data_IF_429792663936
#
_entry.id   IF_429792663936
#
_cell.length_a   1.000
_cell.length_b   1.000
_cell.length_c   1.000
_cell.angle_alpha   90.00
_cell.angle_beta   90.00
_cell.angle_gamma   90.00
#
_symmetry.space_group_name_H-M   'P 1'
#
loop_
_entity.id
_entity.type
_entity.pdbx_description
1 polymer ?
#
# COMPACT_ATOMS: atom_id res chain seq x y z
N UNK A 1 19.06 0.79 6.36
CA UNK A 1 18.99 -0.65 7.37
C UNK A 1 19.03 -0.07 8.69
N UNK A 2 19.09 1.28 8.82
CA UNK A 2 19.37 0.81 10.31
C UNK A 2 17.79 1.35 11.42
N UNK A 3 16.60 1.16 10.83
CA UNK A 3 15.32 1.22 11.68
C UNK A 3 15.33 -0.22 12.19
N UNK A 4 15.51 -1.41 11.08
CA UNK A 4 15.58 -2.57 12.03
C UNK A 4 16.20 -3.54 12.84
N UNK A 5 17.19 -2.70 13.06
CA UNK A 5 18.49 -2.69 14.06
C UNK A 5 18.43 -2.25 15.35
N UNK A 6 18.00 -0.98 15.19
CA UNK A 6 17.47 -0.60 16.61
C UNK A 6 16.16 -1.08 16.90
N UNK A 7 15.48 -1.85 16.47
CA UNK A 7 14.02 -2.27 16.93
C UNK A 7 14.45 -3.55 17.44
N UNK A 8 15.50 -4.57 17.01
CA UNK A 8 16.07 -5.62 17.41
C UNK A 8 16.82 -5.27 18.36
N UNK A 9 17.72 -4.38 18.90
CA UNK A 9 17.86 -4.26 20.56
C UNK A 9 17.14 -3.52 21.13
N UNK A 10 16.02 -3.58 21.02
CA UNK A 10 14.87 -2.70 21.90
C UNK A 10 14.25 -3.82 22.70
N UNK A 11 13.80 -4.75 21.82
CA UNK A 11 13.59 -6.58 21.58
C UNK A 11 14.42 -7.32 22.82
N UNK A 12 15.27 -7.60 22.79
CA UNK A 12 16.62 -7.95 22.97
C UNK A 12 17.13 -7.09 24.51
N UNK A 13 16.84 -6.37 24.64
CA UNK A 13 16.71 -5.16 26.61
C UNK A 13 15.67 -5.64 27.19
N UNK A 14 14.43 -5.83 26.51
CA UNK A 14 13.28 -6.43 27.73
C UNK A 14 13.63 -7.56 27.70
N UNK A 15 14.09 -8.53 27.13
CA UNK A 15 13.94 -9.60 27.34
C UNK A 15 14.91 -10.50 28.33
N UNK A 16 15.83 -9.08 28.20
CA UNK A 16 17.07 -9.69 29.57
C UNK A 16 16.74 -8.99 30.72
N UNK A 17 15.83 -7.80 30.77
CA UNK A 17 15.46 -7.25 32.01
C UNK A 17 14.11 -8.19 32.91
N UNK A 18 13.30 -9.26 31.77
CA UNK A 18 12.44 -10.34 32.60
C UNK A 18 13.34 -11.27 33.03
N UNK A 19 14.44 -11.68 32.51
CA UNK A 19 15.31 -12.80 32.87
C UNK A 19 16.02 -12.48 33.96
N UNK A 20 16.15 -11.69 34.23
CA UNK A 20 17.58 -11.25 35.38
C UNK A 20 16.32 -10.94 36.72
N UNK A 21 14.90 -10.78 36.68
CA UNK A 21 13.88 -10.67 37.45
C UNK A 21 13.00 -12.05 38.44
N UNK A 22 13.31 -13.08 37.26
CA UNK A 22 13.02 -13.93 37.68
C UNK A 22 13.84 -15.19 38.34
N UNK A 23 15.13 -14.77 38.18
CA UNK A 23 16.47 -15.57 39.10
C UNK A 23 16.44 -14.79 40.23
N UNK A 24 16.25 -13.65 40.53
CA UNK A 24 15.91 -13.33 41.99
C UNK A 24 15.13 -13.48 43.08
N UNK A 25 14.24 -14.60 42.46
CA UNK A 25 13.04 -14.78 42.96
C UNK A 25 13.33 -16.09 43.78
N UNK A 26 14.52 -17.24 43.25
CA UNK A 26 14.35 -18.19 43.59
C UNK A 26 15.34 -18.59 45.18
N UNK A 27 15.50 -17.74 45.52
CA UNK A 27 16.49 -18.10 46.65
C UNK A 27 16.18 -17.83 48.27
N UNK A 28 14.84 -17.78 48.65
CA UNK A 28 14.24 -17.55 49.77
C UNK A 28 12.96 -18.72 50.36
N UNK A 29 13.47 -20.08 51.10
CA UNK A 29 12.44 -20.36 51.36
C UNK A 29 12.29 -20.58 52.76
N UNK A 30 10.90 -20.20 53.45
CA UNK A 30 10.22 -20.67 54.07
C UNK A 30 9.09 -20.19 54.25
N UNK A 31 7.84 -21.37 54.62
CA UNK A 31 6.90 -21.06 55.46
C UNK A 31 5.13 -20.90 54.30
N UNK A 32 4.28 -21.69 54.23
CA UNK A 32 3.32 -21.90 53.66
C UNK A 32 2.34 -20.79 53.43
N UNK A 33 2.45 -19.45 52.97
CA UNK A 33 1.51 -18.87 52.65
C UNK A 33 1.40 -19.27 50.97
N UNK A 34 -0.03 -19.45 50.43
CA UNK A 34 0.24 -19.51 48.74
C UNK A 34 0.07 -17.92 49.09
N UNK A 35 0.75 -17.05 48.16
CA UNK A 35 1.13 -15.63 48.33
C UNK A 35 -0.24 -15.04 47.59
N UNK A 36 -1.08 -14.05 47.66
CA UNK A 36 -1.92 -13.20 47.03
C UNK A 36 -0.79 -12.82 45.98
N UNK A 37 0.54 -12.75 46.20
CA UNK A 37 1.23 -12.86 44.87
C UNK A 37 1.51 -13.77 44.15
N UNK A 38 0.98 -15.20 44.18
CA UNK A 38 0.71 -15.84 43.27
C UNK A 38 0.26 -16.02 42.31
N UNK A 39 -1.11 -15.73 43.04
CA UNK A 39 -2.65 -15.41 42.39
C UNK A 39 -2.62 -14.14 41.49
N UNK A 40 -1.98 -13.42 41.95
CA UNK A 40 -1.60 -12.13 41.08
C UNK A 40 -0.94 -12.55 40.14
N UNK A 41 0.10 -12.68 40.18
CA UNK A 41 1.36 -13.27 39.21
C UNK A 41 0.85 -14.30 38.21
N UNK A 42 -0.23 -15.49 38.50
CA UNK A 42 -1.18 -15.60 37.91
C UNK A 42 -1.89 -15.23 37.00
N UNK A 43 -2.40 -14.12 37.70
CA UNK A 43 -3.50 -13.61 36.42
C UNK A 43 -3.11 -12.50 36.17
N UNK A 44 -2.06 -11.65 36.44
CA UNK A 44 -1.16 -10.74 35.88
C UNK A 44 -0.82 -11.56 34.53
N UNK A 45 0.25 -12.82 34.87
CA UNK A 45 0.51 -13.64 33.65
C UNK A 45 -0.48 -13.92 32.51
N UNK A 46 -1.80 -14.61 32.86
CA UNK A 46 -2.63 -14.32 31.93
C UNK A 46 -3.31 -13.34 31.24
N UNK A 47 -3.29 -12.21 31.98
CA UNK A 47 -3.51 -10.86 31.26
C UNK A 47 -2.35 -10.10 30.04
N UNK A 48 -1.11 -10.59 30.86
CA UNK A 48 0.16 -9.97 30.06
C UNK A 48 0.10 -10.93 28.66
N UNK A 49 -0.13 -12.14 28.81
CA UNK A 49 -0.03 -13.20 27.51
C UNK A 49 -0.92 -12.78 26.85
N UNK A 50 -2.55 -12.25 27.22
CA UNK A 50 -3.59 -11.92 26.20
C UNK A 50 -3.18 -10.73 25.69
N UNK A 51 -2.73 -9.64 26.55
CA UNK A 51 -2.31 -8.48 26.30
C UNK A 51 -1.81 -8.26 24.90
N UNK A 52 -0.36 -9.40 25.28
CA UNK A 52 0.48 -9.46 24.02
C UNK A 52 0.22 -10.03 22.85
N UNK A 53 -0.81 -11.24 23.02
CA UNK A 53 -1.33 -11.45 21.95
C UNK A 53 -2.44 -10.73 21.27
N UNK A 54 -3.44 -10.09 22.05
CA UNK A 54 -4.19 -9.33 21.43
C UNK A 54 -3.54 -8.06 20.57
N UNK A 55 -2.14 -7.53 21.19
CA UNK A 55 -1.57 -6.24 20.38
C UNK A 55 -0.49 -6.41 19.45
N UNK A 56 0.17 -8.11 19.92
CA UNK A 56 1.42 -8.19 18.58
C UNK A 56 0.73 -9.14 17.65
N UNK A 57 -0.40 -9.53 17.47
CA UNK A 57 -0.43 -10.97 16.56
C UNK A 57 -1.71 -9.98 15.68
N UNK A 58 -2.03 -9.28 16.29
CA UNK A 58 -3.51 -8.45 15.17
C UNK A 58 -2.20 -7.25 14.83
N UNK A 59 -1.84 -6.80 14.95
CA UNK A 59 -0.39 -5.32 14.35
C UNK A 59 0.23 -6.33 13.24
N UNK A 60 0.64 -7.09 13.61
CA UNK A 60 1.60 -7.91 12.69
C UNK A 60 0.87 -8.51 11.53
N UNK A 61 -0.36 -9.62 11.68
CA UNK A 61 -1.16 -9.71 10.88
C UNK A 61 -1.99 -8.17 9.99
N UNK A 62 -1.90 -7.40 10.64
CA UNK A 62 -2.81 -6.31 9.68
C UNK A 62 -1.83 -5.40 8.91
N UNK A 63 -0.24 -5.42 9.49
CA UNK A 63 0.77 -4.74 8.55
C UNK A 63 1.03 -6.08 8.02
N UNK A 64 0.84 -6.87 7.69
CA UNK A 64 0.78 -7.68 6.64
C UNK A 64 -0.04 -7.79 5.63
N UNK A 65 -1.42 -7.77 5.91
CA UNK A 65 -2.25 -7.22 4.91
C UNK A 65 -2.25 -5.92 3.94
N UNK A 66 -1.97 -4.92 4.73
CA UNK A 66 -1.72 -3.94 4.03
C UNK A 66 -0.29 -3.50 3.06
N UNK A 67 0.54 -4.41 3.60
CA UNK A 67 1.66 -4.43 2.62
C UNK A 67 1.56 -5.44 1.72
N UNK A 68 0.50 -6.88 1.42
CA UNK A 68 0.12 -7.25 0.46
C UNK A 68 -0.61 -6.52 -0.16
N UNK A 69 -1.85 -6.14 -0.09
CA UNK A 69 -2.52 -4.81 -1.07
C UNK A 69 -1.70 -3.82 -1.53
N UNK A 70 -0.68 -3.23 -0.62
CA UNK A 70 0.17 -2.38 -1.54
C UNK A 70 1.01 -3.12 -2.96
N UNK A 71 1.41 -4.12 -2.56
CA UNK A 71 2.55 -4.87 -3.63
C UNK A 71 1.35 -5.07 -4.51
N UNK A 72 0.09 -5.47 -4.37
CA UNK A 72 -1.03 -5.61 -5.68
C UNK A 72 -1.37 -4.81 -6.73
N UNK A 73 -1.28 -3.42 -5.34
CA UNK A 73 -1.31 -1.86 -6.59
C UNK A 73 -0.54 -1.99 -6.91
N UNK A 74 0.96 -1.91 -6.77
CA UNK A 74 2.32 -1.96 -7.36
C UNK A 74 2.05 -2.81 -8.57
N UNK A 75 2.01 -3.91 -8.31
CA UNK A 75 1.69 -4.87 -9.61
C UNK A 75 0.75 -4.13 -10.83
N UNK A 76 -0.43 -4.28 -10.38
CA UNK A 76 -1.38 -3.23 -11.02
C UNK A 76 -0.58 -1.93 -12.04
N UNK A 77 -0.06 -1.08 -11.06
CA UNK A 77 0.67 0.55 -10.98
C UNK A 77 1.40 -0.34 -12.77
N UNK A 78 2.25 -1.31 -12.44
CA UNK A 78 3.32 -1.68 -13.52
C UNK A 78 2.52 -1.68 -15.11
N UNK A 79 1.74 -2.68 -14.76
CA UNK A 79 0.51 -3.10 -15.95
C UNK A 79 -0.02 -1.68 -16.57
N UNK A 80 -0.09 -0.65 -15.37
CA UNK A 80 -0.69 0.82 -16.16
C UNK A 80 0.45 1.08 -16.80
N UNK A 81 1.32 1.25 -15.66
CA UNK A 81 2.76 1.71 -16.98
C UNK A 81 2.85 0.96 -18.63
N UNK A 82 2.90 -0.41 -18.95
CA UNK A 82 3.13 -0.63 -20.08
C UNK A 82 1.73 -0.38 -20.99
N UNK A 83 0.90 -0.56 -20.18
CA UNK A 83 -0.30 -0.03 -21.04
C UNK A 83 -0.54 2.04 -21.52
N UNK A 84 0.00 2.63 -20.88
CA UNK A 84 0.11 3.40 -21.14
C UNK A 84 1.14 4.51 -22.02
N UNK A 85 2.71 3.27 -21.93
CA UNK A 85 3.66 3.43 -23.37
C UNK A 85 3.36 2.79 -24.21
N UNK A 86 2.38 1.91 -24.32
CA UNK A 86 1.72 1.15 -25.79
C UNK A 86 0.98 2.41 -26.20
N UNK A 87 0.06 2.72 -25.48
CA UNK A 87 -1.03 4.43 -25.90
C UNK A 87 -0.16 4.74 -26.63
N UNK A 88 1.05 5.67 -26.12
CA UNK A 88 2.06 6.70 -25.93
C UNK A 88 2.54 6.74 -27.22
N UNK A 89 2.93 5.21 -28.02
CA UNK A 89 3.64 4.97 -28.92
C UNK A 89 2.67 4.83 -30.14
N UNK A 90 1.34 4.44 -29.97
CA UNK A 90 -0.02 4.55 -31.04
C UNK A 90 -0.36 6.46 -31.34
N UNK A 91 0.06 7.21 -29.77
CA UNK A 91 -0.55 8.61 -30.06
C UNK A 91 0.50 9.44 -30.86
N UNK A 92 1.96 8.59 -30.92
CA UNK A 92 2.73 9.27 -31.25
C UNK A 92 2.58 8.87 -33.29
N UNK A 93 2.38 8.03 -33.72
CA UNK A 93 2.02 7.49 -34.76
C UNK A 93 0.76 8.34 -35.25
N UNK A 94 -0.32 8.48 -34.89
CA UNK A 94 -1.25 9.53 -34.73
C UNK A 94 -0.62 11.22 -34.57
N UNK A 95 -0.12 11.85 -34.15
CA UNK A 95 0.70 12.81 -34.37
C UNK A 95 1.00 13.06 -35.84
N UNK A 96 1.85 11.80 -36.26
CA UNK A 96 2.82 12.42 -37.28
C UNK A 96 1.38 11.91 -38.36
N UNK A 97 0.71 11.56 -38.37
CA UNK A 97 0.07 11.39 -39.58
C UNK A 97 -1.36 12.81 -39.38
N UNK A 98 -1.91 13.25 -38.46
CA UNK A 98 -2.41 14.55 -38.22
C UNK A 98 -1.34 15.73 -38.59
N UNK A 99 0.15 15.48 -38.30
CA UNK A 99 0.98 16.63 -39.26
C UNK A 99 1.21 16.82 -40.30
N UNK A 100 1.19 15.63 -40.94
CA UNK A 100 0.98 15.17 -42.43
C UNK A 100 -0.34 15.56 -43.13
N UNK A 101 -1.28 15.25 -42.69
CA UNK A 101 -2.77 15.72 -43.10
C UNK A 101 -3.04 17.36 -42.52
N UNK A 102 -2.06 17.98 -41.65
CA UNK A 102 -2.78 19.32 -41.23
C UNK A 102 -3.68 19.33 -40.36
N UNK A 103 -4.21 18.03 -39.70
CA UNK A 103 -5.33 18.13 -39.07
C UNK A 103 -5.22 18.65 -37.36
N UNK A 104 -6.40 19.24 -36.86
CA UNK A 104 -6.06 20.02 -35.13
C UNK A 104 -5.65 18.58 -34.41
N UNK A 105 -4.87 18.87 -32.89
CA UNK A 105 -4.34 18.01 -32.24
C UNK A 105 -5.85 18.14 -31.53
N UNK A 106 -7.11 18.92 -31.32
CA UNK A 106 -7.83 18.48 -30.36
C UNK A 106 -8.92 17.98 -31.78
N UNK A 107 -9.58 17.13 -30.75
CA UNK A 107 -10.82 16.40 -31.67
C UNK A 107 -12.01 16.19 -30.54
N UNK A 108 -12.50 16.75 -29.94
CA UNK A 108 -13.84 16.71 -29.37
C UNK A 108 -14.55 15.54 -29.65
N UNK A 109 -15.35 15.01 -30.75
CA UNK A 109 -15.97 14.22 -31.01
C UNK A 109 -15.51 13.04 -30.57
N UNK A 110 -13.85 12.60 -31.15
CA UNK A 110 -13.28 11.58 -30.93
C UNK A 110 -12.55 10.98 -29.36
N UNK A 111 -12.57 12.30 -28.57
CA UNK A 111 -12.68 12.50 -27.50
C UNK A 111 -13.65 12.03 -26.38
N UNK A 112 -14.61 12.34 -26.75
CA UNK A 112 -16.00 12.09 -26.08
C UNK A 112 -16.28 10.37 -26.44
N UNK A 113 -15.87 9.82 -27.64
CA UNK A 113 -16.29 8.64 -28.05
C UNK A 113 -15.53 7.68 -27.49
N UNK A 114 -14.53 7.91 -26.84
CA UNK A 114 -13.33 7.34 -25.87
C UNK A 114 -13.84 7.48 -24.02
N UNK A 115 -14.53 8.10 -24.28
CA UNK A 115 -15.33 8.64 -22.67
C UNK A 115 -16.61 7.58 -22.63
N UNK A 116 -17.14 7.67 -23.43
CA UNK A 116 -18.36 6.81 -23.36
C UNK A 116 -18.01 5.03 -24.14
N UNK A 117 -16.87 4.91 -24.88
CA UNK A 117 -16.60 3.45 -24.48
C UNK A 117 -16.30 3.07 -23.17
N UNK A 118 -15.23 3.64 -22.90
CA UNK A 118 -14.67 3.52 -21.17
C UNK A 118 -16.20 3.69 -19.94
N UNK A 119 -16.97 4.18 -20.39
CA UNK A 119 -18.31 4.55 -19.33
C UNK A 119 -18.71 2.70 -19.88
N UNK A 120 -18.76 2.60 -20.90
CA UNK A 120 -19.31 1.17 -20.80
C UNK A 120 -18.82 0.50 -20.54
N UNK A 121 -17.58 -0.31 -20.62
CA UNK A 121 -16.81 -0.93 -19.96
C UNK A 121 -16.40 -1.00 -18.50
N UNK A 122 -16.74 -0.49 -17.83
CA UNK A 122 -16.69 0.10 -16.25
C UNK A 122 -17.73 -1.28 -15.19
N UNK A 123 -17.25 -1.96 -15.08
CA UNK A 123 -18.85 -2.99 -13.99
C UNK A 123 -19.15 -2.42 -12.98
N UNK A 124 -18.49 -1.42 -12.14
CA UNK A 124 -18.75 -1.13 -11.09
C UNK A 124 -18.77 0.90 -11.11
N UNK A 125 -19.98 0.81 -10.78
CA UNK A 125 -20.63 2.36 -11.05
C UNK A 125 -20.43 3.14 -9.71
N UNK A 126 -19.49 2.81 -8.57
CA UNK A 126 -18.99 3.31 -7.34
C UNK A 126 -17.64 3.56 -8.45
N UNK A 127 -16.86 2.94 -9.10
CA UNK A 127 -15.48 3.77 -9.38
C UNK A 127 -15.68 4.35 -10.84
N UNK A 128 -17.08 4.81 -11.49
CA UNK A 128 -16.91 4.84 -13.17
C UNK A 128 -16.46 6.64 -12.89
N UNK A 129 -16.83 7.59 -11.78
CA UNK A 129 -16.60 9.32 -11.83
C UNK A 129 -14.84 9.13 -11.91
N UNK A 130 -14.16 8.36 -11.17
CA UNK A 130 -12.87 8.18 -10.62
C UNK A 130 -12.34 7.88 -12.01
N UNK A 131 -12.62 6.83 -12.58
CA UNK A 131 -12.10 6.04 -13.28
C UNK A 131 -12.37 7.22 -15.18
N UNK A 132 -13.53 8.04 -15.28
CA UNK A 132 -13.78 8.71 -16.14
C UNK A 132 -12.40 9.71 -16.17
N UNK A 133 -12.99 10.40 -14.91
CA UNK A 133 -11.88 11.35 -14.77
C UNK A 133 -10.07 11.06 -14.88
N UNK A 134 -9.70 9.96 -14.47
CA UNK A 134 -8.50 9.74 -15.03
C UNK A 134 -8.39 9.14 -16.65
N UNK A 135 -9.08 8.98 -17.26
CA UNK A 135 -9.64 9.01 -18.49
C UNK A 135 -9.04 10.50 -19.55
N UNK A 136 -9.89 10.95 -19.04
CA UNK A 136 -9.62 12.56 -19.19
C UNK A 136 -8.52 13.36 -19.21
N UNK A 137 -7.66 12.76 -17.90
CA UNK A 137 -5.99 13.64 -17.80
C UNK A 137 -5.09 12.51 -18.74
N UNK A 138 -5.20 11.00 -18.70
CA UNK A 138 -4.59 10.82 -19.96
C UNK A 138 -4.74 11.20 -20.99
N UNK A 139 -5.92 11.72 -21.57
CA UNK A 139 -6.07 12.21 -22.96
C UNK A 139 -5.50 13.91 -23.17
N UNK A 140 -5.63 14.15 -21.68
CA UNK A 140 -5.19 15.48 -22.02
C UNK A 140 -3.88 15.47 -22.31
N UNK A 141 -2.79 15.13 -21.13
CA UNK A 141 -1.30 14.63 -21.28
C UNK A 141 -1.00 14.08 -22.77
N UNK A 142 -1.79 13.02 -23.65
CA UNK A 142 -1.39 12.93 -25.01
C UNK A 142 -1.92 14.35 -25.93
N UNK A 143 -2.45 15.01 -25.28
CA UNK A 143 -2.75 16.43 -26.66
C UNK A 143 -1.34 17.32 -25.84
N UNK A 144 -0.72 17.61 -24.66
CA UNK A 144 0.01 17.99 -24.57
C UNK A 144 1.44 17.53 -25.26
N UNK A 145 1.66 16.08 -25.38
CA UNK A 145 2.83 15.48 -25.83
C UNK A 145 2.51 15.71 -27.45
N UNK A 146 1.28 15.70 -28.27
CA UNK A 146 1.25 16.41 -29.49
C UNK A 146 1.21 17.92 -29.97
N UNK A 147 1.54 18.29 -28.56
CA UNK A 147 1.81 20.25 -29.00
C UNK A 147 3.37 20.21 -29.01
N UNK A 148 3.80 19.44 -28.06
CA UNK A 148 5.23 19.48 -27.83
C UNK A 148 6.20 19.13 -28.99
N UNK A 149 5.77 17.79 -29.61
CA UNK A 149 6.54 17.46 -30.48
C UNK A 149 5.98 17.87 -32.11
N UNK A 150 5.12 19.16 -31.97
CA UNK A 150 5.17 19.82 -33.36
C UNK A 150 5.66 21.29 -33.55
N UNK A 151 6.34 21.53 -31.89
CA UNK A 151 7.20 22.82 -31.97
C UNK A 151 8.32 22.38 -32.19
N UNK A 152 8.88 21.24 -32.41
CA UNK A 152 10.06 20.82 -32.58
C UNK A 152 10.56 20.95 -34.43
#
# INVERSE_FOLDING_TARGET
MDNVVKQSRYLITSLRYVAKATSRAALTRRKIIVPLSSVIMRERSQQHETLFRVTGYDIIKTMNKLEELRNNIDHVDQEIVQLLEKRMTIVQEISQEKQAQKITILDNSREQAVLDLARQNIKNSAYQETIINTFKDIMKNSRLYQRENREQ
#
